data_IF_532274829794
#
_entry.id   IF_532274829794
#
_cell.length_a   1.000
_cell.length_b   1.000
_cell.length_c   1.000
_cell.angle_alpha   90.00
_cell.angle_beta   90.00
_cell.angle_gamma   90.00
#
_symmetry.space_group_name_H-M   'P 1'
#
loop_
_entity.id
_entity.type
_entity.pdbx_description
1 polymer ?
#
# COMPACT_ATOMS: atom_id res chain seq x y z
N UNK A 1 -34.40 4.10 26.64
CA UNK A 1 -34.30 4.88 28.08
C UNK A 1 -34.13 6.42 27.83
N UNK A 2 -34.79 7.31 28.81
CA UNK A 2 -34.31 8.37 29.04
C UNK A 2 -33.12 9.07 27.73
N UNK A 3 -31.66 8.07 28.43
CA UNK A 3 -30.45 8.23 27.39
C UNK A 3 -30.46 7.71 26.10
N UNK A 4 -31.12 7.12 25.44
CA UNK A 4 -31.21 6.50 23.87
C UNK A 4 -30.42 7.54 23.27
N UNK A 5 -29.57 7.36 22.54
CA UNK A 5 -29.49 8.40 21.51
C UNK A 5 -29.90 7.76 20.30
N UNK A 6 -30.78 9.17 19.60
CA UNK A 6 -31.59 8.79 18.49
C UNK A 6 -30.73 9.71 17.19
N UNK A 7 -30.68 8.93 16.00
CA UNK A 7 -29.97 9.42 14.70
C UNK A 7 -30.80 9.34 13.57
N UNK A 8 -31.70 10.74 13.56
CA UNK A 8 -32.11 10.62 11.82
C UNK A 8 -31.19 10.23 10.50
N UNK A 9 -31.90 9.00 9.54
CA UNK A 9 -30.76 8.96 8.80
C UNK A 9 -31.48 9.57 7.51
N UNK A 10 -32.25 10.35 7.30
CA UNK A 10 -32.99 11.69 6.48
C UNK A 10 -33.77 10.78 5.37
N UNK A 11 -34.32 9.45 5.75
CA UNK A 11 -34.90 8.79 4.15
C UNK A 11 -33.90 8.34 3.18
N UNK A 12 -32.69 7.80 4.25
CA UNK A 12 -31.61 7.07 3.69
C UNK A 12 -31.35 5.60 4.25
N UNK A 13 -30.90 4.71 3.18
CA UNK A 13 -31.03 3.04 3.34
C UNK A 13 -30.27 2.56 4.65
N UNK A 14 -30.42 1.97 5.61
CA UNK A 14 -29.10 1.76 6.74
C UNK A 14 -29.02 0.25 5.75
N UNK A 15 -27.82 -0.42 6.01
CA UNK A 15 -27.32 -1.87 5.21
C UNK A 15 -26.32 -2.50 6.70
N UNK A 16 -26.41 -3.52 6.57
CA UNK A 16 -25.36 -4.40 7.62
C UNK A 16 -23.89 -3.91 6.58
N UNK A 17 -22.89 -3.47 7.78
CA UNK A 17 -21.61 -3.28 7.69
C UNK A 17 -20.96 -4.31 6.44
N UNK A 18 -20.32 -4.15 6.18
CA UNK A 18 -19.19 -5.24 4.91
C UNK A 18 -18.30 -6.28 6.23
N UNK A 19 -18.71 -7.28 5.84
CA UNK A 19 -17.80 -8.33 6.38
C UNK A 19 -16.85 -9.07 5.95
N UNK A 20 -15.52 -8.93 5.83
CA UNK A 20 -14.74 -9.51 5.38
C UNK A 20 -13.98 -10.85 6.45
N UNK A 21 -14.43 -12.27 5.68
CA UNK A 21 -13.88 -13.46 6.24
C UNK A 21 -12.54 -13.58 6.14
N UNK A 22 -11.63 -13.14 5.33
CA UNK A 22 -10.08 -13.78 4.87
C UNK A 22 -9.60 -12.16 4.46
N UNK A 23 -8.80 -11.88 5.47
CA UNK A 23 -7.95 -10.58 4.86
C UNK A 23 -6.51 -10.49 5.78
N UNK A 24 -5.74 -10.39 4.53
CA UNK A 24 -4.14 -9.78 5.37
C UNK A 24 -3.97 -8.39 6.12
N UNK A 25 -4.78 -7.96 6.71
CA UNK A 25 -4.97 -6.33 6.98
C UNK A 25 -3.37 -5.66 7.17
N UNK A 26 -2.49 -6.86 7.81
CA UNK A 26 -1.25 -5.87 8.33
C UNK A 26 -0.34 -5.74 7.17
N UNK A 27 -0.56 -6.86 6.47
CA UNK A 27 0.68 -6.89 4.64
C UNK A 27 -0.26 -5.77 3.84
N UNK A 28 -1.51 -5.79 3.86
CA UNK A 28 -2.31 -4.50 3.08
C UNK A 28 -2.18 -3.24 3.62
N UNK A 29 -1.87 -3.11 4.99
CA UNK A 29 -1.36 -1.72 5.45
C UNK A 29 0.21 -1.44 5.24
N UNK A 30 0.68 -2.53 5.18
CA UNK A 30 2.11 -2.80 4.79
C UNK A 30 2.16 -1.87 3.44
N UNK A 31 1.54 -2.55 2.79
CA UNK A 31 1.47 -2.54 1.06
C UNK A 31 1.48 -0.68 0.46
N UNK A 32 0.34 -0.22 1.48
CA UNK A 32 -0.06 1.01 1.67
C UNK A 32 1.03 2.36 2.16
N UNK A 33 1.89 1.58 2.38
CA UNK A 33 3.02 2.25 3.29
C UNK A 33 4.43 2.04 2.62
N UNK A 34 4.59 1.19 1.60
CA UNK A 34 5.11 0.69 1.18
C UNK A 34 6.03 1.97 -0.23
N UNK A 35 6.62 1.35 -0.72
CA UNK A 35 6.94 1.81 -2.04
C UNK A 35 5.93 1.01 -3.14
N UNK A 36 5.39 1.23 -4.66
CA UNK A 36 5.58 0.54 -5.71
C UNK A 36 6.20 0.34 -6.50
N UNK A 37 6.66 -1.38 -5.92
CA UNK A 37 8.24 -1.81 -7.21
C UNK A 37 7.02 -2.32 -8.18
N UNK A 38 5.99 -2.47 -8.56
CA UNK A 38 5.21 -2.88 -9.84
C UNK A 38 5.51 -2.46 -10.58
N UNK A 39 5.58 -3.33 -12.03
CA UNK A 39 5.74 -2.94 -13.50
C UNK A 39 4.64 -1.82 -13.59
N UNK A 40 3.42 -1.23 -13.46
CA UNK A 40 3.24 0.16 -13.61
C UNK A 40 3.46 1.13 -12.87
N UNK A 41 4.74 1.46 -12.29
CA UNK A 41 5.29 1.92 -11.59
C UNK A 41 6.87 2.00 -11.73
N UNK A 42 7.71 1.34 -11.81
CA UNK A 42 8.64 0.82 -12.20
C UNK A 42 9.26 -0.26 -13.12
N UNK A 43 9.61 0.08 -14.51
CA UNK A 43 9.90 -0.42 -15.63
C UNK A 43 11.48 -0.88 -15.64
N UNK A 44 12.47 -0.69 -15.09
CA UNK A 44 13.79 -0.67 -15.13
C UNK A 44 14.47 -0.66 -13.79
N UNK A 45 15.98 -1.01 -13.84
CA UNK A 45 16.60 -0.71 -12.66
C UNK A 45 16.83 0.27 -11.64
N UNK A 46 16.97 1.48 -12.61
CA UNK A 46 17.44 2.74 -12.78
C UNK A 46 15.76 2.95 -12.19
N UNK A 47 14.62 2.99 -12.35
CA UNK A 47 13.36 3.41 -11.92
C UNK A 47 13.24 2.61 -10.40
N UNK A 48 13.85 2.03 -10.08
CA UNK A 48 13.87 1.53 -8.70
C UNK A 48 14.75 1.98 -7.99
N UNK A 49 15.82 2.16 -8.45
CA UNK A 49 16.58 3.39 -7.54
C UNK A 49 16.50 4.38 -7.69
N UNK A 50 15.80 4.64 -8.18
CA UNK A 50 14.97 6.34 -8.34
C UNK A 50 13.79 6.30 -7.39
N UNK A 51 13.05 5.38 -7.21
CA UNK A 51 12.07 5.72 -6.21
C UNK A 51 12.53 5.56 -4.37
N UNK A 52 13.55 4.38 -4.53
CA UNK A 52 13.91 3.57 -3.54
C UNK A 52 14.63 5.32 -2.74
N UNK A 53 15.87 6.02 -3.56
CA UNK A 53 16.43 7.17 -3.18
C UNK A 53 15.67 8.08 -2.74
N UNK A 54 14.53 8.56 -3.62
CA UNK A 54 13.58 9.41 -2.69
C UNK A 54 12.42 9.03 -1.51
N UNK A 55 12.77 7.34 -1.39
CA UNK A 55 12.19 7.15 -0.33
C UNK A 55 13.10 7.45 0.60
N UNK A 56 14.39 7.46 0.49
CA UNK A 56 15.52 7.63 1.44
C UNK A 56 15.88 9.23 2.19
N UNK A 57 15.26 9.59 1.42
CA UNK A 57 15.20 11.25 1.52
C UNK A 57 14.45 11.82 2.60
N UNK A 58 13.26 10.87 3.19
CA UNK A 58 12.53 10.98 4.68
C UNK A 58 12.24 9.53 5.31
N UNK A 59 13.21 8.81 4.80
CA UNK A 59 13.38 7.33 5.98
C UNK A 59 14.51 7.96 6.57
N UNK A 60 14.14 7.50 8.00
CA UNK A 60 15.53 7.67 9.01
C UNK A 60 16.39 6.86 8.90
N UNK A 61 17.64 7.41 9.47
CA UNK A 61 18.88 6.50 8.93
C UNK A 61 18.62 5.31 10.19
N UNK A 62 19.02 4.18 9.82
CA UNK A 62 19.10 2.67 10.38
C UNK A 62 17.35 2.30 10.40
N UNK A 63 16.57 3.10 9.45
CA UNK A 63 15.04 2.08 9.46
C UNK A 63 15.00 1.44 8.00
N UNK A 64 14.35 0.53 8.21
CA UNK A 64 13.85 -0.06 6.40
C UNK A 64 13.13 0.86 5.51
N UNK A 65 13.65 0.65 4.34
CA UNK A 65 12.29 1.21 3.53
C UNK A 65 11.58 -0.20 2.95
N UNK A 66 10.42 -0.14 2.58
CA UNK A 66 10.18 -1.77 2.27
C UNK A 66 9.00 -1.26 1.09
N UNK A 67 9.19 -2.02 -0.10
CA UNK A 67 8.67 -2.24 -1.52
C UNK A 67 7.29 -3.38 -1.03
N UNK A 68 6.64 -3.51 -2.87
CA UNK A 68 6.12 -4.43 -2.51
C UNK A 68 5.76 -4.55 -4.09
N UNK A 69 5.53 -5.62 -4.96
CA UNK A 69 5.15 -5.86 -6.13
C UNK A 69 5.85 -5.64 -6.72
N UNK A 70 7.40 -6.14 -6.52
CA UNK A 70 8.99 -6.65 -7.73
C UNK A 70 8.77 -7.23 -8.15
N UNK A 71 9.05 -7.12 -10.00
CA UNK A 71 9.03 -8.21 -10.59
C UNK A 71 9.63 -8.09 -12.04
N UNK A 72 11.26 -8.60 -11.35
CA UNK A 72 12.32 -8.02 -12.34
C UNK A 72 12.27 -8.77 -13.85
N UNK A 73 11.19 -9.84 -13.96
CA UNK A 73 10.60 -10.33 -15.93
C UNK A 73 10.49 -9.09 -16.64
N UNK A 74 9.75 -8.15 -15.85
CA UNK A 74 8.94 -6.98 -16.10
C UNK A 74 10.14 -5.81 -16.47
N UNK A 75 11.48 -5.62 -16.19
CA UNK A 75 12.32 -4.74 -16.22
C UNK A 75 12.92 -4.99 -17.71
N UNK A 76 13.24 -3.80 -18.13
CA UNK A 76 14.33 -3.41 -19.23
C UNK A 76 15.42 -4.28 -19.22
N UNK A 77 15.60 -4.40 -17.99
CA UNK A 77 17.23 -4.86 -18.70
C UNK A 77 16.94 -6.53 -18.26
N UNK A 78 16.38 -6.90 -18.06
CA UNK A 78 16.07 -8.50 -18.09
C UNK A 78 16.79 -9.08 -16.63
N UNK A 79 17.52 -8.87 -15.92
CA UNK A 79 18.26 -8.85 -15.07
C UNK A 79 17.90 -8.59 -13.40
N UNK A 80 17.98 -9.12 -12.27
CA UNK A 80 17.85 -8.46 -11.33
C UNK A 80 18.90 -7.05 -10.85
N UNK A 81 18.69 -6.26 -10.21
CA UNK A 81 19.71 -5.03 -9.55
C UNK A 81 20.68 -5.75 -8.55
N UNK A 82 22.00 -5.45 -8.92
CA UNK A 82 23.06 -5.63 -8.54
C UNK A 82 24.07 -5.15 -7.52
#
# INVERSE_FOLDING_TARGET
GPATRTINCGGKTLIPGFVDSHCHVLAQAASLQGIDCSPKTVSSIQDLEDVVRHRAETTQTGRWIRGFGYDDLSFLEKRHPT
#
